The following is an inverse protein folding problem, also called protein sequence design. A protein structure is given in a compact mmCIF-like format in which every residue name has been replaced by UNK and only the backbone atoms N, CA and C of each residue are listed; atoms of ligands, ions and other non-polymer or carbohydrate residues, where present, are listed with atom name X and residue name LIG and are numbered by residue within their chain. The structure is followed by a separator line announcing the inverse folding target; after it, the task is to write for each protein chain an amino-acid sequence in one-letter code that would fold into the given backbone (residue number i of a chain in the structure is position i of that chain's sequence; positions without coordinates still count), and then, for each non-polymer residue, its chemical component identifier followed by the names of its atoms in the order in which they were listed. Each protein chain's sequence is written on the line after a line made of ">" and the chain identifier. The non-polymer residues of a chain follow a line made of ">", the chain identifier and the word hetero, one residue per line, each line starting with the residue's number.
data_IF_042953868736
#
_entry.id   IF_042953868736
#
_cell.length_a   1.000
_cell.length_b   1.000
_cell.length_c   1.000
_cell.angle_alpha   90.00
_cell.angle_beta   90.00
_cell.angle_gamma   90.00
#
_symmetry.space_group_name_H-M   'P 1'
#
loop_
_entity.id
_entity.type
_entity.pdbx_description
1 polymer ?
#
# COMPACT_ATOMS: atom_id res chain seq x y z
N UNK A 1 6.23 -6.97 29.39
CA UNK A 1 7.10 -7.88 28.61
C UNK A 1 7.52 -7.95 27.49
N UNK A 2 9.06 -7.46 28.22
CA UNK A 2 10.11 -7.19 27.26
C UNK A 2 10.17 -8.45 26.08
N UNK A 3 9.96 -8.07 24.55
CA UNK A 3 10.56 -8.71 23.23
C UNK A 3 11.92 -8.57 23.72
N UNK A 4 12.26 -9.42 23.65
CA UNK A 4 13.80 -9.58 23.66
C UNK A 4 13.97 -10.14 22.33
N UNK A 5 14.43 -9.12 21.23
CA UNK A 5 14.75 -9.16 20.05
C UNK A 5 15.49 -10.83 19.68
N UNK A 6 14.64 -11.27 19.22
CA UNK A 6 15.20 -13.02 18.33
C UNK A 6 15.30 -12.57 16.51
N UNK A 7 16.82 -12.31 17.09
CA UNK A 7 17.39 -12.83 15.68
C UNK A 7 17.15 -12.96 14.29
N UNK A 8 17.87 -11.84 13.82
CA UNK A 8 18.16 -11.35 12.18
C UNK A 8 18.69 -12.84 11.33
N UNK A 9 18.10 -13.98 11.86
CA UNK A 9 18.64 -14.94 10.96
C UNK A 9 17.44 -15.77 9.80
N UNK A 10 16.49 -14.75 9.32
CA UNK A 10 15.82 -15.70 8.50
C UNK A 10 16.27 -15.70 6.86
N UNK A 11 17.37 -15.25 6.67
CA UNK A 11 17.51 -15.28 5.47
C UNK A 11 19.31 -15.37 4.93
N UNK A 12 19.53 -16.77 5.31
CA UNK A 12 20.66 -17.17 4.89
C UNK A 12 20.64 -18.38 4.04
N UNK A 13 20.40 -17.79 2.76
CA UNK A 13 20.22 -18.80 1.32
C UNK A 13 19.69 -18.56 0.46
N UNK A 14 20.90 -17.46 0.31
CA UNK A 14 21.12 -16.75 -0.92
C UNK A 14 22.38 -16.40 -1.02
N UNK A 15 23.68 -17.16 -1.49
CA UNK A 15 25.22 -16.76 -1.57
C UNK A 15 25.53 -16.32 -3.07
N UNK A 16 25.41 -15.00 -2.79
CA UNK A 16 24.84 -14.07 -4.15
C UNK A 16 26.49 -13.00 -4.38
N UNK A 17 26.54 -12.90 -2.93
CA UNK A 17 27.54 -11.86 -2.52
C UNK A 17 28.32 -11.87 -2.04
N UNK A 18 30.11 -12.33 -1.90
CA UNK A 18 30.88 -12.05 -1.19
C UNK A 18 30.67 -11.38 0.08
N UNK A 19 31.87 -11.75 1.38
CA UNK A 19 31.55 -11.32 2.49
C UNK A 19 31.59 -10.09 2.46
N UNK A 20 32.60 -9.34 1.70
CA UNK A 20 32.23 -8.12 1.73
C UNK A 20 30.86 -7.36 1.05
N UNK A 21 30.61 -7.88 0.08
CA UNK A 21 29.24 -6.97 -0.53
C UNK A 21 28.32 -7.47 0.64
N UNK A 22 28.24 -8.29 1.51
CA UNK A 22 27.37 -8.88 2.68
C UNK A 22 27.44 -7.65 3.91
N UNK A 23 28.26 -6.97 4.13
CA UNK A 23 28.65 -6.16 5.17
C UNK A 23 28.23 -4.75 4.86
N UNK A 24 28.62 -4.70 3.00
CA UNK A 24 28.07 -3.10 2.86
C UNK A 24 26.65 -3.26 2.72
N UNK A 25 25.78 -4.60 2.16
CA UNK A 25 24.26 -4.49 2.61
C UNK A 25 24.17 -4.36 3.53
N UNK A 26 24.54 -5.10 4.68
CA UNK A 26 24.15 -4.78 6.29
C UNK A 26 24.37 -3.81 6.43
N UNK A 27 25.65 -3.10 6.36
CA UNK A 27 25.41 -1.73 6.90
C UNK A 27 24.67 -0.39 6.27
N UNK A 28 24.50 -1.07 5.03
CA UNK A 28 23.43 0.14 4.37
C UNK A 28 22.14 -0.08 4.35
N UNK A 29 22.01 -1.19 5.22
CA UNK A 29 20.32 -1.35 5.63
C UNK A 29 20.07 -0.99 7.09
N UNK A 30 20.90 -1.12 8.02
CA UNK A 30 20.29 -1.22 8.98
C UNK A 30 21.38 0.61 9.27
N UNK A 31 22.05 1.42 9.03
CA UNK A 31 22.66 2.71 9.17
C UNK A 31 21.97 3.90 9.07
N UNK A 32 20.61 3.88 8.33
CA UNK A 32 19.70 4.95 8.21
C UNK A 32 18.10 4.25 8.67
N UNK A 33 17.57 5.46 9.43
CA UNK A 33 16.12 5.18 9.38
C UNK A 33 15.05 5.00 8.16
N UNK A 34 13.75 3.76 8.44
CA UNK A 34 13.35 3.52 7.66
C UNK A 34 12.56 4.65 6.71
N UNK A 35 12.31 5.70 7.32
CA UNK A 35 11.74 7.10 6.49
C UNK A 35 12.62 7.71 5.27
N UNK A 36 13.81 7.94 5.27
CA UNK A 36 14.76 8.13 4.67
C UNK A 36 14.76 7.36 3.50
N UNK A 37 15.07 5.77 3.12
CA UNK A 37 14.59 5.01 2.63
C UNK A 37 13.95 5.03 1.68
N UNK A 38 12.18 5.35 2.31
CA UNK A 38 10.91 5.63 1.70
C UNK A 38 10.66 6.94 0.82
N UNK A 39 11.50 7.85 1.92
CA UNK A 39 11.94 8.98 0.65
C UNK A 39 12.38 9.01 -0.49
N UNK A 40 13.87 8.54 -0.63
CA UNK A 40 14.37 7.80 -1.49
C UNK A 40 14.09 6.95 -2.24
N UNK A 41 13.18 6.22 -2.03
CA UNK A 41 11.98 5.08 -3.30
C UNK A 41 11.73 6.18 -3.87
N UNK A 42 10.23 7.20 -2.84
CA UNK A 42 9.15 8.31 -3.54
C UNK A 42 10.18 8.98 -4.48
N UNK A 43 11.22 9.65 -4.28
CA UNK A 43 12.22 10.39 -4.79
C UNK A 43 12.25 9.79 -6.44
N UNK A 44 12.83 8.67 -6.14
CA UNK A 44 13.45 8.28 -7.85
C UNK A 44 12.57 7.90 -8.78
N UNK A 45 10.89 6.86 -7.73
CA UNK A 45 9.56 6.84 -8.78
C UNK A 45 9.36 8.18 -9.47
N UNK A 46 9.20 9.21 -8.63
CA UNK A 46 8.75 10.65 -8.98
C UNK A 46 9.79 10.81 -10.53
N UNK A 47 11.17 10.96 -9.74
CA UNK A 47 11.75 11.27 -11.24
C UNK A 47 11.76 10.46 -12.61
N UNK A 48 11.42 9.20 -12.37
CA UNK A 48 11.61 7.81 -13.41
C UNK A 48 10.21 8.61 -14.19
N UNK A 49 9.22 9.00 -13.38
CA UNK A 49 7.98 9.21 -14.24
C UNK A 49 7.89 10.76 -14.63
N UNK A 50 8.54 11.70 -13.92
CA UNK A 50 8.11 13.08 -14.55
C UNK A 50 9.61 13.30 -15.69
N UNK A 51 10.67 12.80 -15.57
CA UNK A 51 11.60 12.89 -16.67
C UNK A 51 12.09 12.13 -17.47
N UNK A 52 11.81 10.69 -16.95
CA UNK A 52 12.36 9.43 -18.27
C UNK A 52 11.25 9.18 -18.95
N UNK A 53 12.00 9.22 -20.21
CA UNK A 53 10.93 9.06 -21.49
C UNK A 53 9.90 7.58 -21.03
N UNK A 54 8.29 7.45 -21.17
CA UNK A 54 7.80 6.33 -21.27
C UNK A 54 8.08 5.05 -21.35
N UNK A 55 8.68 4.87 -22.63
CA UNK A 55 9.06 3.88 -23.94
C UNK A 55 10.21 3.71 -22.98
N UNK A 56 11.44 4.60 -22.44
CA UNK A 56 12.88 3.97 -22.27
C UNK A 56 12.64 2.92 -21.42
N UNK A 57 14.08 2.20 -21.55
CA UNK A 57 15.05 1.03 -21.16
C UNK A 57 15.50 1.62 -19.44
N UNK A 58 15.77 2.52 -19.68
CA UNK A 58 16.44 3.08 -18.40
C UNK A 58 15.37 3.31 -17.50
N UNK A 59 14.03 2.98 -17.76
CA UNK A 59 13.31 3.23 -16.27
C UNK A 59 12.89 1.67 -15.70
N UNK A 60 13.31 0.36 -16.66
CA UNK A 60 14.19 -1.18 -15.77
C UNK A 60 14.90 -0.88 -14.87
N UNK A 61 16.08 0.32 -15.21
CA UNK A 61 17.15 -0.03 -14.91
C UNK A 61 17.07 0.93 -12.94
N UNK A 62 16.58 1.46 -12.61
CA UNK A 62 15.63 1.90 -11.65
C UNK A 62 15.04 1.08 -10.71
N UNK A 63 14.12 -0.13 -11.12
CA UNK A 63 13.41 -0.96 -10.37
C UNK A 63 14.51 -1.41 -9.13
N UNK A 64 15.43 -2.02 -9.44
CA UNK A 64 16.29 -2.75 -8.77
C UNK A 64 16.67 -1.84 -7.29
N UNK A 65 16.80 -0.53 -7.26
CA UNK A 65 16.62 0.53 -6.49
C UNK A 65 15.70 0.47 -5.45
N UNK A 66 14.57 0.51 -6.42
CA UNK A 66 13.12 1.01 -5.89
C UNK A 66 12.52 -0.52 -4.91
N UNK A 67 13.37 -1.67 -5.37
CA UNK A 67 13.02 -2.91 -4.66
C UNK A 67 14.00 -2.57 -3.40
N UNK A 68 15.24 -2.32 -3.49
CA UNK A 68 16.42 -2.29 -2.45
C UNK A 68 15.70 -1.30 -1.50
N UNK A 69 15.20 -0.25 -1.86
CA UNK A 69 14.27 0.86 -0.92
C UNK A 69 13.43 -0.17 0.04
N UNK A 70 12.89 -0.71 -0.42
CA UNK A 70 11.66 -1.42 -0.08
C UNK A 70 11.93 -2.40 1.11
N UNK A 71 13.15 -3.26 0.39
CA UNK A 71 13.86 -4.27 0.91
C UNK A 71 14.62 -3.83 2.39
N UNK A 72 15.57 -2.26 2.34
CA UNK A 72 16.12 -2.33 3.52
C UNK A 72 14.54 -1.55 4.57
N UNK A 73 14.14 -0.57 4.29
CA UNK A 73 12.65 -0.86 5.12
C UNK A 73 12.62 -1.93 5.66
N UNK A 74 11.90 -2.89 4.88
CA UNK A 74 11.56 -4.13 5.66
C UNK A 74 12.83 -4.76 6.81
N UNK A 75 13.47 -4.98 6.69
CA UNK A 75 14.94 -5.44 7.27
C UNK A 75 14.90 -4.41 8.71
N UNK A 76 15.03 -2.92 8.67
CA UNK A 76 15.23 -1.73 9.11
C UNK A 76 14.34 -1.30 10.31
N UNK A 77 12.77 -1.81 9.79
CA UNK A 77 11.72 -0.91 10.28
C UNK A 77 11.36 -1.48 12.15
N UNK A 78 11.34 -2.52 12.51
CA UNK A 78 11.45 -3.28 13.65
C UNK A 78 12.02 -2.24 14.83
N UNK A 79 13.78 -2.43 13.84
CA UNK A 79 14.48 -1.88 14.97
C UNK A 79 14.94 -0.13 15.15
N UNK A 80 13.69 0.41 14.28
CA UNK A 80 13.51 1.96 14.54
C UNK A 80 12.27 2.54 14.66
N UNK A 81 11.36 1.75 14.90
CA UNK A 81 9.63 2.23 14.55
C UNK A 81 9.30 1.01 15.97
N UNK A 82 8.01 1.67 16.08
CA UNK A 82 7.25 0.99 16.95
C UNK A 82 6.49 -0.18 16.33
N UNK A 83 5.94 -1.35 16.74
CA UNK A 83 5.80 -2.14 15.81
C UNK A 83 4.38 -1.96 14.92
N UNK A 84 3.75 -1.26 15.84
CA UNK A 84 2.26 -0.62 15.07
C UNK A 84 2.54 -0.18 13.77
N UNK A 85 4.19 0.80 13.32
CA UNK A 85 4.04 1.41 12.23
C UNK A 85 4.85 0.63 11.34
N UNK A 86 5.77 -0.39 12.11
CA UNK A 86 6.51 -1.40 11.29
C UNK A 86 5.62 -1.77 9.45
N UNK A 87 4.95 -2.55 10.48
CA UNK A 87 3.61 -2.86 9.14
C UNK A 87 3.16 -2.33 8.09
N UNK A 88 2.35 -1.32 8.50
CA UNK A 88 1.75 -0.23 7.48
C UNK A 88 3.16 0.51 6.57
N UNK A 89 4.40 0.90 6.83
CA UNK A 89 5.20 1.27 6.53
C UNK A 89 5.68 0.65 5.01
N UNK A 90 5.52 -0.41 5.53
CA UNK A 90 6.14 -1.73 4.93
C UNK A 90 5.29 -2.03 4.04
N UNK A 91 4.39 -2.66 4.06
CA UNK A 91 2.97 -2.31 3.28
C UNK A 91 2.89 -1.67 2.14
N UNK A 92 2.75 -0.14 2.54
CA UNK A 92 3.08 1.23 1.53
C UNK A 92 4.21 1.10 1.04
N UNK A 93 5.40 0.85 1.23
CA UNK A 93 6.64 0.58 0.77
C UNK A 93 6.39 -0.18 -0.64
N UNK A 94 6.04 -1.34 -0.45
CA UNK A 94 5.32 -2.52 -1.37
C UNK A 94 4.96 -2.03 -2.52
N UNK A 95 3.63 -1.23 -1.51
CA UNK A 95 3.03 -0.21 -2.60
C UNK A 95 3.17 -0.14 -3.47
N UNK A 96 4.41 1.25 -2.88
CA UNK A 96 4.61 1.73 -4.36
C UNK A 96 5.89 1.49 -5.09
N UNK A 97 6.41 0.17 -4.84
CA UNK A 97 7.12 -0.56 -5.83
C UNK A 97 6.22 -1.06 -6.81
N UNK A 98 4.51 -1.68 -6.03
CA UNK A 98 3.52 -2.03 -7.21
C UNK A 98 3.55 -1.22 -8.33
N UNK A 99 3.50 0.22 -7.49
CA UNK A 99 2.59 1.13 -8.54
C UNK A 99 3.97 1.81 -9.82
N UNK A 100 5.00 1.48 -8.89
CA UNK A 100 5.86 1.97 -9.95
C UNK A 100 6.08 0.82 -11.01
N UNK A 101 5.78 -0.10 -10.99
CA UNK A 101 5.47 -1.23 -12.23
C UNK A 101 4.20 -1.21 -12.95
N UNK A 102 3.62 -1.08 -12.48
CA UNK A 102 1.90 -0.38 -13.32
C UNK A 102 2.49 1.22 -14.09
N UNK A 103 3.00 2.19 -13.03
CA UNK A 103 3.11 3.32 -14.00
C UNK A 103 3.99 3.40 -14.77
N UNK A 104 5.69 3.17 -14.11
CA UNK A 104 6.78 2.99 -14.78
C UNK A 104 6.60 2.18 -15.98
N UNK A 105 6.63 0.97 -15.70
CA UNK A 105 7.24 0.11 -16.86
C UNK A 105 5.88 -0.74 -17.79
N UNK A 106 4.34 -1.06 -17.24
CA UNK A 106 3.34 -1.59 -17.56
C UNK A 106 2.65 -0.68 -18.67
N UNK A 107 2.45 0.10 -18.06
CA UNK A 107 1.27 1.69 -18.41
C UNK A 107 1.76 2.80 -19.43
N UNK A 108 3.07 2.62 -19.58
CA UNK A 108 4.33 3.94 -19.63
C UNK A 108 3.75 5.29 -19.51
N UNK A 109 3.30 5.60 -18.27
CA UNK A 109 2.80 6.76 -17.60
C UNK A 109 4.06 7.58 -17.81
N UNK A 110 3.71 8.91 -17.85
CA UNK A 110 4.75 9.70 -17.85
C UNK A 110 4.13 10.88 -18.29
N UNK A 111 5.14 12.26 -18.04
CA UNK A 111 4.44 13.54 -18.18
C UNK A 111 4.47 13.85 -19.78
N UNK A 112 4.62 13.30 -20.74
CA UNK A 112 4.89 14.11 -22.10
C UNK A 112 3.43 13.46 -22.57
N UNK A 113 3.39 12.14 -22.13
CA UNK A 113 2.14 11.67 -22.74
C UNK A 113 0.59 11.89 -21.93
N UNK A 114 0.78 12.32 -20.76
CA UNK A 114 -0.68 12.70 -20.30
C UNK A 114 -0.90 14.01 -19.43
N UNK A 115 0.24 14.85 -19.82
CA UNK A 115 0.39 16.26 -18.76
C UNK A 115 -0.47 16.77 -19.53
N UNK A 116 -1.06 16.97 -20.55
CA UNK A 116 -2.37 17.21 -21.25
C UNK A 116 -3.20 17.53 -20.43
N UNK A 117 -3.59 16.17 -19.89
CA UNK A 117 -5.03 16.08 -19.33
C UNK A 117 -5.13 16.27 -17.52
N UNK A 118 -4.20 16.40 -17.06
CA UNK A 118 -3.78 16.74 -15.40
C UNK A 118 -4.03 18.01 -15.79
N UNK A 119 -3.36 18.94 -16.80
CA UNK A 119 -2.73 20.15 -16.71
C UNK A 119 -4.32 21.00 -17.17
N UNK A 120 -4.82 20.61 -18.26
CA UNK A 120 -6.08 21.11 -18.81
C UNK A 120 -7.11 20.98 -17.67
N UNK A 121 -7.41 20.12 -16.91
CA UNK A 121 -8.28 20.27 -15.38
C UNK A 121 -7.95 21.16 -14.57
N UNK A 122 -6.90 21.68 -14.11
CA UNK A 122 -6.38 22.81 -13.76
C UNK A 122 -6.71 24.11 -14.12
N UNK A 123 -7.00 24.39 -15.61
CA UNK A 123 -7.36 24.99 -16.41
C UNK A 123 -8.76 25.74 -16.69
N UNK A 124 -9.54 25.29 -16.30
CA UNK A 124 -10.87 25.52 -16.06
C UNK A 124 -11.08 26.76 -15.33
N UNK A 125 -10.27 27.62 -15.28
CA UNK A 125 -9.49 29.83 -14.16
C UNK A 125 -8.44 30.28 -14.87
N UNK A 126 -7.44 29.41 -14.65
CA UNK A 126 -6.37 30.75 -14.61
C UNK A 126 -5.28 29.83 -15.74
N UNK A 127 -4.85 30.23 -17.27
CA UNK A 127 -3.21 29.88 -17.57
C UNK A 127 -2.29 30.12 -17.05
N UNK A 128 -1.47 29.39 -16.60
CA UNK A 128 -0.10 29.38 -16.27
C UNK A 128 1.07 29.78 -17.39
N UNK A 129 1.51 30.68 -17.23
CA UNK A 129 2.52 31.12 -18.18
C UNK A 129 3.86 30.26 -18.18
N UNK A 130 4.25 29.72 -19.53
CA UNK A 130 5.39 28.77 -19.18
C UNK A 130 6.36 29.32 -18.96
N UNK A 131 7.40 29.04 -17.98
CA UNK A 131 8.37 29.96 -17.56
C UNK A 131 9.14 28.35 -17.55
N UNK A 132 10.27 28.23 -17.78
CA UNK A 132 11.62 27.32 -18.01
C UNK A 132 11.45 26.59 -16.68
N UNK A 133 11.62 27.22 -15.38
CA UNK A 133 11.80 26.52 -13.99
C UNK A 133 10.46 26.44 -13.42
N UNK A 134 9.36 27.19 -14.13
CA UNK A 134 8.37 25.69 -13.81
C UNK A 134 7.80 24.55 -14.41
N UNK A 135 8.83 23.99 -16.06
CA UNK A 135 8.69 23.01 -16.47
C UNK A 135 9.54 21.58 -15.19
N UNK A 136 10.51 21.47 -14.67
CA UNK A 136 10.79 21.27 -13.85
C UNK A 136 10.39 20.95 -12.45
N UNK A 137 9.79 21.82 -12.02
CA UNK A 137 9.24 21.82 -11.26
C UNK A 137 7.48 21.06 -11.48
N UNK A 138 7.06 21.24 -12.27
CA UNK A 138 5.94 20.66 -12.72
C UNK A 138 5.89 19.37 -13.25
N UNK A 139 6.76 18.87 -13.40
CA UNK A 139 7.40 17.35 -14.12
C UNK A 139 8.09 16.45 -12.76
N UNK A 140 8.59 17.70 -11.44
CA UNK A 140 8.60 16.47 -10.30
C UNK A 140 7.57 16.22 -9.60
N UNK A 141 6.68 17.33 -9.60
CA UNK A 141 5.18 16.96 -8.92
C UNK A 141 4.70 16.59 -9.38
N UNK A 142 4.43 16.22 -10.77
CA UNK A 142 3.40 15.42 -11.88
C UNK A 142 4.00 13.79 -11.59
N UNK A 143 5.35 13.56 -11.14
CA UNK A 143 5.88 12.38 -10.56
C UNK A 143 5.04 11.89 -9.44
N UNK A 144 5.73 13.05 -8.29
CA UNK A 144 5.40 12.84 -6.77
C UNK A 144 3.71 12.28 -6.80
N UNK A 145 3.18 13.06 -7.21
CA UNK A 145 1.23 13.25 -7.25
C UNK A 145 0.95 11.42 -8.22
N UNK A 146 1.50 11.49 -9.13
CA UNK A 146 1.48 9.65 -9.62
C UNK A 146 2.18 8.78 -8.79
N UNK A 147 3.13 8.90 -8.18
CA UNK A 147 3.66 7.85 -7.13
C UNK A 147 2.35 7.85 -6.04
N UNK A 148 1.49 8.86 -5.45
CA UNK A 148 0.56 8.63 -4.46
C UNK A 148 -1.04 8.19 -5.53
N UNK A 149 -1.11 8.50 -6.82
CA UNK A 149 -2.38 8.59 -7.26
C UNK A 149 -3.13 7.02 -7.91
N UNK A 150 -2.60 6.00 -6.61
CA UNK A 150 -3.31 4.57 -7.19
C UNK A 150 -4.66 4.36 -7.59
N UNK A 151 -5.53 5.48 -7.22
CA UNK A 151 -6.87 5.48 -8.11
C UNK A 151 -7.06 6.34 -8.95
N UNK A 152 -5.98 6.90 -9.35
CA UNK A 152 -6.11 7.96 -10.99
C UNK A 152 -7.20 8.53 -10.61
N UNK A 153 -8.01 9.05 -9.74
CA UNK A 153 -9.13 9.83 -9.25
C UNK A 153 -8.81 11.33 -10.65
N UNK A 154 -10.74 11.42 -10.73
CA UNK A 154 -10.52 12.21 -11.96
C UNK A 154 -10.03 12.00 -13.64
N UNK A 155 -9.34 11.50 -13.72
CA UNK A 155 -8.73 10.43 -14.74
C UNK A 155 -9.16 9.83 -15.99
N UNK A 156 -9.41 9.79 -17.08
CA UNK A 156 -9.94 8.77 -18.16
C UNK A 156 -9.76 6.89 -18.10
N UNK A 157 -7.96 7.13 -16.70
CA UNK A 157 -7.72 6.15 -16.08
C UNK A 157 -8.18 5.70 -14.72
N UNK A 158 -9.29 6.67 -14.43
CA UNK A 158 -9.46 6.12 -13.12
C UNK A 158 -10.23 4.53 -12.45
N UNK A 159 -9.49 4.27 -11.57
CA UNK A 159 -9.90 2.50 -11.13
C UNK A 159 -11.10 2.50 -10.97
N UNK A 160 -11.79 1.42 -12.30
CA UNK A 160 -13.17 0.76 -11.52
C UNK A 160 -13.86 0.65 -10.09
N UNK A 161 -15.06 1.27 -9.71
CA UNK A 161 -15.48 1.18 -8.82
C UNK A 161 -15.08 2.34 -7.38
N UNK A 162 -14.36 3.49 -7.77
CA UNK A 162 -13.46 3.93 -7.29
C UNK A 162 -15.09 4.49 -6.70
N UNK A 163 -15.41 4.80 -4.97
CA UNK A 163 -16.44 5.21 -4.15
C UNK A 163 -16.66 6.87 -4.77
N UNK A 164 -17.74 7.32 -4.97
CA UNK A 164 -18.23 9.01 -5.24
C UNK A 164 -18.71 9.09 -4.02
N UNK A 165 -18.77 10.74 -4.40
CA UNK A 165 -18.93 11.63 -2.86
C UNK A 165 -20.79 11.19 -2.75
N UNK A 166 -21.04 11.50 -1.56
CA UNK A 166 -22.93 11.11 -1.29
C UNK A 166 -23.27 12.38 -2.14
N UNK A 167 -24.23 11.99 -2.87
CA UNK A 167 -25.07 12.62 -3.67
C UNK A 167 -23.96 13.10 -5.09
N UNK A 168 -23.00 12.11 -5.13
CA UNK A 168 -22.26 12.54 -6.40
C UNK A 168 -21.52 13.82 -6.64
N UNK A 169 -21.66 14.41 -5.22
CA UNK A 169 -20.95 16.35 -5.49
C UNK A 169 -19.86 16.51 -4.35
N UNK A 170 -19.14 17.00 -4.59
CA UNK A 170 -17.92 17.24 -3.97
C UNK A 170 -18.08 18.17 -2.68
N UNK A 171 -17.81 17.93 -1.24
CA UNK A 171 -18.51 19.05 -0.27
C UNK A 171 -17.65 20.45 -0.75
N UNK A 172 -17.83 21.07 0.06
CA UNK A 172 -17.13 22.89 0.02
C UNK A 172 -15.73 22.49 1.15
N UNK A 173 -14.55 23.16 1.01
CA UNK A 173 -13.32 22.84 1.56
C UNK A 173 -13.94 22.80 3.07
N UNK A 174 -13.98 24.04 3.77
CA UNK A 174 -14.61 23.66 5.15
C UNK A 174 -15.29 22.49 5.67
N UNK A 175 -15.75 22.58 5.55
CA UNK A 175 -16.84 20.69 5.42
C UNK A 175 -16.32 19.89 5.16
N UNK A 176 -15.15 19.38 4.38
CA UNK A 176 -14.33 18.48 3.63
C UNK A 176 -13.32 18.41 4.79
N UNK A 177 -12.68 19.77 5.03
CA UNK A 177 -11.62 19.68 6.06
C UNK A 177 -11.96 19.27 7.80
N UNK A 178 -13.25 19.84 8.13
CA UNK A 178 -13.77 19.25 9.30
C UNK A 178 -14.13 18.05 9.48
N UNK A 179 -14.54 17.42 8.32
CA UNK A 179 -15.02 15.56 8.00
C UNK A 179 -13.69 14.97 7.79
N UNK A 180 -12.28 15.07 7.59
CA UNK A 180 -11.31 14.71 7.69
C UNK A 180 -10.35 14.80 8.98
N UNK A 181 -10.56 16.23 10.07
CA UNK A 181 -10.19 16.09 11.24
C UNK A 181 -10.99 15.01 12.06
N UNK A 182 -12.17 15.53 11.75
CA UNK A 182 -13.31 14.35 12.46
C UNK A 182 -12.74 12.95 12.53
N UNK A 183 -13.00 12.36 11.17
CA UNK A 183 -12.54 11.31 11.23
C UNK A 183 -11.43 10.71 11.46
N UNK A 184 -9.75 11.46 11.20
CA UNK A 184 -8.98 11.23 11.90
C UNK A 184 -8.90 10.85 13.75
N UNK A 185 -9.63 11.87 14.26
CA UNK A 185 -9.83 11.70 15.73
C UNK A 185 -10.39 10.42 15.88
N UNK A 186 -11.49 10.38 15.37
CA UNK A 186 -11.69 8.76 15.37
C UNK A 186 -11.55 7.81 15.34
N UNK A 187 -10.54 7.66 13.91
CA UNK A 187 -9.73 6.56 14.34
C UNK A 187 -8.61 6.34 15.32
N UNK A 188 -7.96 7.94 15.52
CA UNK A 188 -6.95 7.61 16.38
C UNK A 188 -7.92 6.60 18.04
N UNK A 189 -8.99 7.50 18.26
CA UNK A 189 -9.59 6.93 19.09
C UNK A 189 -10.24 5.40 19.08
N UNK A 190 -10.24 4.77 17.61
CA UNK A 190 -10.81 3.69 17.72
C UNK A 190 -9.32 2.53 18.01
N UNK A 191 -8.14 3.15 17.76
CA UNK A 191 -6.87 2.52 17.90
C UNK A 191 -6.73 2.45 18.82
N UNK A 192 -6.52 3.23 19.67
CA UNK A 192 -6.12 3.96 21.13
C UNK A 192 -7.29 2.69 22.51
N UNK A 193 -8.73 2.87 22.05
CA UNK A 193 -9.51 2.52 23.08
C UNK A 193 -9.23 0.22 22.90
N UNK A 194 -8.57 -0.01 21.18
CA UNK A 194 -8.44 -1.09 20.94
C UNK A 194 -6.92 -1.63 21.81
N UNK A 195 -6.37 -0.62 21.91
CA UNK A 195 -5.11 -0.99 22.42
C UNK A 195 -4.91 -0.82 24.05
N UNK A 196 -5.97 -0.42 24.83
CA UNK A 196 -6.23 -1.09 26.00
C UNK A 196 -7.20 -1.33 26.42
N UNK A 197 -7.70 -2.76 25.59
CA UNK A 197 -8.64 -3.59 25.54
C UNK A 197 -7.70 -4.99 26.22
N UNK A 198 -8.06 -5.11 27.63
CA UNK A 198 -6.98 -6.39 28.26
C UNK A 198 -7.09 -7.44 27.55
N UNK A 199 -6.07 -8.25 27.47
CA UNK A 199 -5.84 -9.50 26.88
C UNK A 199 -6.17 -10.81 26.87
N UNK A 200 -6.80 -11.63 26.04
CA UNK A 200 -6.85 -12.85 26.37
C UNK A 200 -6.68 -13.49 27.46
N UNK A 201 -8.16 -14.15 28.75
CA UNK A 201 -7.51 -14.94 29.58
C UNK A 201 -6.67 -16.37 29.04
N UNK A 202 -5.18 -16.32 29.38
CA UNK A 202 -4.59 -17.11 29.14
C UNK A 202 -3.93 -16.88 28.05
N UNK A 203 -2.89 -15.77 27.40
CA UNK A 203 -3.10 -15.40 25.68
C UNK A 203 -1.88 -16.70 25.75
N UNK A 204 -1.04 -16.99 26.51
CA UNK A 204 -0.29 -17.99 26.13
C UNK A 204 -0.36 -19.21 25.53
N UNK A 205 -1.84 -19.98 26.34
CA UNK A 205 -2.09 -20.87 26.05
C UNK A 205 -2.90 -20.69 24.95
N UNK A 206 -4.18 -20.10 24.73
CA UNK A 206 -4.78 -19.48 23.23
C UNK A 206 -4.17 -19.52 22.09
N UNK A 207 -3.31 -18.31 22.17
CA UNK A 207 -2.28 -18.64 21.07
C UNK A 207 -1.02 -19.07 20.87
N UNK A 208 -0.88 -20.14 21.57
CA UNK A 208 0.16 -21.05 21.57
C UNK A 208 0.19 -22.43 20.09
N UNK A 209 1.46 -22.48 19.43
CA UNK A 209 1.66 -22.53 18.16
C UNK A 209 0.78 -23.87 17.28
N UNK A 210 0.72 -24.78 18.35
CA UNK A 210 -0.03 -26.22 18.05
C UNK A 210 -1.91 -25.92 17.94
N UNK A 211 -2.18 -24.71 18.55
CA UNK A 211 -3.58 -24.44 18.03
C UNK A 211 -3.82 -23.88 17.02
N UNK A 212 -2.62 -22.84 16.45
CA UNK A 212 -2.53 -22.33 14.51
C UNK A 212 -3.81 -23.39 13.64
N UNK A 213 -3.42 -24.59 13.64
CA UNK A 213 -4.57 -25.52 13.36
C UNK A 213 -5.65 -25.91 13.39
N UNK A 214 -6.71 -25.26 13.05
CA UNK A 214 -8.15 -25.16 13.64
C UNK A 214 -8.73 -26.11 13.03
N UNK A 215 -8.70 -26.02 11.57
CA UNK A 215 -9.43 -27.54 10.98
C UNK A 215 -9.07 -28.47 10.88
N UNK A 216 -7.74 -28.68 11.78
CA UNK A 216 -7.52 -30.35 12.21
C UNK A 216 -7.31 -30.74 13.48
N UNK A 217 -8.37 -29.73 14.42
CA UNK A 217 -8.19 -29.71 15.64
C UNK A 217 -9.60 -29.86 16.24
N UNK A 218 -10.98 -29.73 14.93
CA UNK A 218 -12.14 -29.45 15.31
C UNK A 218 -12.56 -29.32 16.38
N UNK A 219 -12.87 -31.22 17.03
CA UNK A 219 -13.10 -32.06 18.14
C UNK A 219 -11.98 -31.38 19.70
N UNK A 220 -11.01 -30.42 19.49
CA UNK A 220 -10.64 -29.79 20.66
C UNK A 220 -10.72 -28.78 21.01
N UNK A 221 -11.67 -28.09 20.13
CA UNK A 221 -11.66 -26.26 20.50
C UNK A 221 -12.53 -26.07 21.08
N UNK A 222 -12.32 -25.41 21.77
CA UNK A 222 -12.89 -24.71 22.82
C UNK A 222 -14.06 -23.26 22.39
N UNK A 223 -15.25 -23.42 23.27
CA UNK A 223 -16.12 -22.16 22.88
C UNK A 223 -14.91 -20.69 23.32
N UNK A 224 -14.26 -20.76 24.39
CA UNK A 224 -13.32 -19.57 24.59
C UNK A 224 -12.62 -18.98 23.51
N UNK A 225 -11.72 -20.10 22.86
CA UNK A 225 -11.15 -20.03 22.02
C UNK A 225 -11.59 -19.79 20.43
N UNK A 226 -13.18 -20.12 20.71
CA UNK A 226 -13.78 -19.45 19.21
C UNK A 226 -13.81 -18.00 19.54
N UNK A 227 -14.51 -17.63 20.97
CA UNK A 227 -14.75 -16.08 21.15
C UNK A 227 -13.50 -15.28 20.78
N UNK A 228 -12.24 -15.85 21.12
CA UNK A 228 -11.08 -15.03 21.20
C UNK A 228 -10.48 -15.06 19.70
N UNK A 229 -10.65 -15.87 18.95
CA UNK A 229 -10.49 -15.79 17.53
C UNK A 229 -11.59 -14.77 16.86
N UNK A 230 -12.76 -14.82 16.82
CA UNK A 230 -13.78 -14.00 16.23
C UNK A 230 -13.05 -12.86 17.01
N UNK A 231 -13.31 -12.19 18.18
CA UNK A 231 -12.69 -10.76 18.62
C UNK A 231 -11.71 -10.52 17.74
N UNK A 232 -10.30 -10.90 18.31
CA UNK A 232 -9.51 -11.18 17.68
C UNK A 232 -9.44 -10.45 15.76
N UNK A 233 -10.04 -11.11 15.40
CA UNK A 233 -10.12 -10.92 14.00
C UNK A 233 -11.13 -9.77 13.69
N UNK A 234 -12.09 -9.18 14.47
CA UNK A 234 -13.03 -8.27 14.48
C UNK A 234 -11.95 -7.45 14.78
N UNK A 235 -11.03 -7.07 15.42
CA UNK A 235 -10.43 -5.97 16.57
C UNK A 235 -9.27 -5.49 14.91
N UNK A 236 -8.96 -7.11 14.57
CA UNK A 236 -7.77 -6.41 13.29
C UNK A 236 -8.27 -5.63 12.24
N UNK A 237 -9.57 -6.31 11.83
CA UNK A 237 -10.15 -5.94 10.46
C UNK A 237 -10.76 -4.21 10.72
N UNK A 238 -11.09 -3.84 12.12
CA UNK A 238 -11.34 -2.44 12.52
C UNK A 238 -10.01 -1.36 12.76
N UNK A 239 -9.18 -2.07 13.05
CA UNK A 239 -7.69 -1.73 13.39
C UNK A 239 -7.07 -1.18 11.93
N UNK A 240 -7.27 -2.16 11.37
CA UNK A 240 -6.56 -2.03 9.92
C UNK A 240 -7.47 -0.63 9.20
N UNK A 241 -8.78 -0.92 8.76
CA UNK A 241 -9.88 -0.32 8.59
C UNK A 241 -9.67 1.28 9.29
N UNK A 242 -9.54 1.60 10.59
CA UNK A 242 -8.95 2.92 11.35
C UNK A 242 -7.93 3.48 10.61
N UNK A 243 -7.14 2.61 10.77
CA UNK A 243 -5.48 3.27 10.32
C UNK A 243 -5.93 3.69 8.71
N UNK A 244 -5.77 2.95 7.83
CA UNK A 244 -5.99 3.28 6.79
C UNK A 244 -6.57 4.51 6.35
N UNK A 245 -7.94 4.53 6.72
CA UNK A 245 -9.08 5.33 6.88
C UNK A 245 -8.07 7.03 7.57
N UNK A 246 -7.25 6.79 8.60
CA UNK A 246 -6.86 7.81 9.29
C UNK A 246 -5.71 8.42 8.57
N UNK A 247 -4.91 7.47 8.41
CA UNK A 247 -3.36 7.87 7.28
C UNK A 247 -4.00 8.61 5.96
N UNK A 248 -5.42 7.74 5.14
CA UNK A 248 -5.77 8.47 4.20
C UNK A 248 -6.12 9.93 4.41
N UNK A 249 -7.02 10.45 5.75
CA UNK A 249 -7.27 11.38 5.92
C UNK A 249 -6.83 12.72 6.17
N UNK A 250 -5.63 12.08 7.32
CA UNK A 250 -4.33 12.34 7.26
C UNK A 250 -3.33 13.48 6.75
N UNK A 251 -3.60 12.93 5.24
CA UNK A 251 -2.58 12.75 3.64
C UNK A 251 -3.83 13.70 3.32
N UNK A 252 -5.14 13.75 2.97
CA UNK A 252 -6.36 14.72 2.19
C UNK A 252 -6.19 16.17 3.19
N UNK A 253 -6.01 15.78 4.66
CA UNK A 253 -5.98 16.87 5.24
C UNK A 253 -4.71 18.24 5.08
N UNK A 254 -3.38 17.50 4.96
CA UNK A 254 -2.25 18.13 4.84
C UNK A 254 -2.35 18.64 2.97
N UNK A 255 -2.75 17.70 2.27
CA UNK A 255 -2.88 18.21 0.96
C UNK A 255 -3.88 19.34 0.14
N UNK A 256 -4.97 19.11 0.68
CA UNK A 256 -6.00 19.97 0.66
C UNK A 256 -5.92 21.55 1.26
N UNK A 257 -5.31 21.77 2.60
CA UNK A 257 -4.79 22.74 3.44
C UNK A 257 -3.78 23.47 2.62
N UNK A 258 -2.95 22.71 2.37
CA UNK A 258 -1.65 23.33 1.75
C UNK A 258 -2.01 23.61 -0.15
N UNK A 259 -3.08 23.38 -0.30
CA UNK A 259 -3.64 23.54 -1.79
C UNK A 259 -2.62 22.46 -2.96
N UNK A 260 -2.54 21.40 -2.58
CA UNK A 260 -1.73 20.34 -3.06
C UNK A 260 -2.48 19.65 -3.98
N UNK A 261 -3.65 19.98 -3.58
CA UNK A 261 -4.93 19.03 -4.41
C UNK A 261 -5.80 19.69 -3.99
N UNK A 262 -7.06 19.15 -4.97
CA UNK A 262 -8.86 19.66 -4.79
C UNK A 262 -9.19 18.65 -3.98
N UNK A 263 -10.51 19.17 -3.48
CA UNK A 263 -11.55 18.44 -2.81
C UNK A 263 -11.47 17.36 -3.66
N UNK A 264 -12.03 17.60 -4.81
CA UNK A 264 -12.49 16.25 -5.75
C UNK A 264 -11.64 15.39 -6.01
N UNK A 265 -10.31 15.17 -5.82
CA UNK A 265 -9.08 14.17 -6.10
C UNK A 265 -9.24 13.40 -5.03
N UNK A 266 -9.98 13.75 -3.68
CA UNK A 266 -10.35 12.81 -2.25
C UNK A 266 -11.51 12.18 -2.48
N UNK A 267 -11.49 11.72 -3.22
CA UNK A 267 -13.13 10.25 -3.38
C UNK A 267 -12.93 9.61 -2.19
N UNK A 268 -14.55 9.52 -1.43
CA UNK A 268 -14.42 8.12 0.04
C UNK A 268 -13.13 6.89 -0.64
N UNK A 269 -12.13 7.09 0.67
CA UNK A 269 -10.95 5.88 0.16
C UNK A 269 -11.90 4.56 0.11
N UNK A 270 -13.08 4.09 1.22
CA UNK A 270 -13.77 2.73 0.97
C UNK A 270 -15.40 3.22 0.39
N UNK A 271 -15.99 1.90 0.12
CA UNK A 271 -17.37 1.97 -0.12
C UNK A 271 -18.24 2.11 0.25
N UNK A 272 -19.20 1.67 0.06
CA UNK A 272 -20.54 1.87 1.37
C UNK A 272 -20.21 0.33 2.03
N UNK A 273 -20.61 -0.24 3.51
CA UNK A 273 -20.53 -1.11 3.90
C UNK A 273 -21.96 -2.20 3.62
N UNK A 274 -22.76 -1.50 3.30
CA UNK A 274 -23.94 -2.41 2.50
C UNK A 274 -23.79 -2.96 1.08
N UNK A 275 -22.40 -2.77 0.44
CA UNK A 275 -21.61 -3.50 -0.73
C UNK A 275 -21.32 -4.60 -0.14
N UNK A 276 -20.64 -4.67 0.95
CA UNK A 276 -20.40 -5.70 1.74
C UNK A 276 -21.22 -7.47 1.75
N UNK A 277 -21.79 -7.34 0.73
CA UNK A 277 -22.53 -8.52 0.64
C UNK A 277 -21.97 -10.16 0.34
N UNK A 278 -20.90 -9.97 -0.75
CA UNK A 278 -20.72 -11.11 -1.19
C UNK A 278 -18.97 -10.93 -1.38
N UNK A 279 -18.22 -11.77 -0.96
CA UNK A 279 -16.18 -12.03 -1.42
C UNK A 279 -16.41 -10.60 -2.89
N UNK A 280 -17.22 -11.11 -3.62
CA UNK A 280 -17.00 -10.09 -5.04
C UNK A 280 -17.09 -8.32 -4.84
N UNK A 281 -18.02 -8.39 -4.06
CA UNK A 281 -18.40 -7.15 -3.79
C UNK A 281 -17.61 -6.46 -2.75
N UNK A 282 -17.17 -7.25 -1.32
CA UNK A 282 -16.27 -6.22 -1.00
C UNK A 282 -15.05 -6.15 -1.33
N UNK A 283 -14.26 -6.95 -2.03
CA UNK A 283 -12.96 -6.46 -2.65
C UNK A 283 -13.36 -5.71 -3.92
N UNK A 284 -14.50 -5.80 -4.96
CA UNK A 284 -14.99 -5.28 -5.83
C UNK A 284 -15.71 -3.58 -5.67
N UNK A 285 -15.99 -3.46 -4.28
CA UNK A 285 -16.84 -2.35 -4.39
C UNK A 285 -16.46 -1.29 -2.69
N UNK A 286 -16.22 -2.15 -2.24
CA UNK A 286 -15.96 -1.74 -0.55
C UNK A 286 -14.58 -1.18 -0.23
N UNK A 287 -13.75 -2.54 -0.20
CA UNK A 287 -12.54 -2.03 0.09
C UNK A 287 -12.00 -0.96 -0.85
N UNK A 288 -10.45 -0.68 -0.38
CA UNK A 288 -10.57 0.94 -0.88
C UNK A 288 -10.14 0.76 -2.32
N UNK A 289 -9.62 0.16 -3.11
CA UNK A 289 -9.82 -0.10 -4.18
C UNK A 289 -7.99 0.55 -4.42
N UNK A 290 -7.36 1.16 -3.95
CA UNK A 290 -6.14 1.60 -4.39
C UNK A 290 -5.13 0.66 -4.87
N UNK A 291 -4.65 -0.26 -4.18
CA UNK A 291 -3.81 -1.13 -4.87
C UNK A 291 -4.84 -2.11 -6.01
N UNK A 292 -6.03 -1.96 -6.53
CA UNK A 292 -6.69 -2.38 -7.58
C UNK A 292 -5.65 -2.93 -8.97
N UNK A 293 -5.32 -1.38 -9.59
CA UNK A 293 -4.99 -1.74 -11.08
C UNK A 293 -3.27 -1.84 -10.33
N UNK A 294 -2.24 -1.55 -9.30
CA UNK A 294 -0.97 -1.84 -9.08
C UNK A 294 -1.02 -3.35 -8.81
N UNK A 295 -1.93 -4.41 -8.51
CA UNK A 295 -2.09 -5.60 -8.32
C UNK A 295 -2.36 -6.17 -9.45
N UNK A 296 -3.41 -5.62 -10.04
CA UNK A 296 -4.20 -6.17 -11.70
C UNK A 296 -3.34 -6.41 -12.33
N UNK A 297 -2.51 -5.07 -12.87
CA UNK A 297 -1.50 -5.04 -14.13
C UNK A 297 -0.01 -6.05 -14.39
N UNK A 298 -0.02 -6.08 -13.00
CA UNK A 298 1.31 -7.33 -13.47
C UNK A 298 0.31 -8.76 -13.63
N UNK A 299 -0.50 -8.91 -13.36
CA UNK A 299 -1.46 -10.05 -12.74
C UNK A 299 -1.71 -10.10 -14.63
N UNK A 300 -2.09 -9.08 -15.28
CA UNK A 300 -2.91 -9.42 -16.31
C UNK A 300 -1.37 -9.29 -17.80
N UNK A 301 -0.51 -9.02 -17.44
CA UNK A 301 0.87 -8.86 -17.99
C UNK A 301 1.41 -10.18 -18.08
N UNK A 302 1.58 -10.49 -17.16
CA UNK A 302 1.93 -12.43 -16.71
C UNK A 302 1.07 -12.93 -17.44
N UNK A 303 0.04 -13.07 -17.04
CA UNK A 303 -1.37 -13.90 -18.02
C UNK A 303 -1.64 -13.83 -19.55
N UNK A 304 -1.03 -12.30 -20.12
CA UNK A 304 -1.30 -12.28 -21.96
C UNK A 304 0.07 -12.53 -22.42
N UNK A 305 1.47 -11.68 -21.87
CA UNK A 305 2.67 -11.94 -22.45
C UNK A 305 3.65 -12.83 -21.88
N UNK A 306 3.41 -13.84 -20.29
CA UNK A 306 4.56 -14.60 -20.38
C UNK A 306 3.58 -16.03 -20.82
N UNK A 307 2.53 -15.67 -20.51
CA UNK A 307 2.06 -17.26 -20.32
C UNK A 307 1.25 -17.66 -21.53
N UNK A 308 1.06 -16.40 -22.20
CA UNK A 308 0.05 -16.29 -23.79
C UNK A 308 -1.34 -16.79 -23.50
N UNK A 309 -2.09 -16.66 -22.57
CA UNK A 309 -3.46 -17.24 -22.68
C UNK A 309 -4.32 -16.34 -22.97
N UNK A 310 -5.00 -16.59 -24.02
CA UNK A 310 -5.49 -16.33 -24.88
C UNK A 310 -7.00 -15.21 -23.81
N UNK A 311 -8.00 -14.45 -24.39
CA UNK A 311 -9.04 -14.24 -23.73
C UNK A 311 -10.07 -14.60 -23.60
N UNK A 312 -10.10 -15.52 -22.13
CA UNK A 312 -11.47 -16.77 -22.05
C UNK A 312 -11.64 -16.54 -20.40
N UNK A 313 -12.06 -17.70 -19.79
CA UNK A 313 -12.53 -18.01 -18.45
C UNK A 313 -11.07 -17.99 -17.93
N UNK A 314 -10.24 -19.10 -18.73
CA UNK A 314 -8.76 -19.31 -18.10
C UNK A 314 -8.04 -18.25 -17.58
N UNK A 315 -7.96 -17.43 -18.30
CA UNK A 315 -7.12 -16.17 -18.34
C UNK A 315 -7.85 -15.25 -17.50
N UNK A 316 -9.27 -14.80 -17.30
CA UNK A 316 -9.88 -14.41 -16.11
C UNK A 316 -9.28 -14.82 -14.70
N UNK A 317 -9.67 -15.90 -14.51
CA UNK A 317 -9.04 -16.46 -13.07
C UNK A 317 -7.48 -16.62 -13.24
N UNK A 318 -7.26 -16.60 -13.83
CA UNK A 318 -5.49 -16.77 -13.50
C UNK A 318 -5.20 -15.11 -13.35
N UNK A 319 -5.94 -14.09 -13.77
CA UNK A 319 -5.53 -12.85 -13.45
C UNK A 319 -6.12 -12.34 -12.03
N UNK A 320 -7.19 -12.88 -12.04
CA UNK A 320 -7.55 -12.45 -10.21
C UNK A 320 -6.57 -13.29 -9.74
N UNK A 321 -6.12 -15.11 -9.38
CA UNK A 321 -5.04 -15.69 -8.65
C UNK A 321 -4.12 -14.87 -8.45
N UNK A 322 -3.47 -14.72 -9.73
CA UNK A 322 -2.11 -13.83 -10.29
C UNK A 322 -2.77 -12.33 -8.89
N UNK A 323 -3.48 -11.71 -9.27
CA UNK A 323 -3.69 -10.64 -8.22
C UNK A 323 -3.61 -10.75 -6.87
N UNK A 324 -4.35 -11.55 -6.52
CA UNK A 324 -3.99 -12.09 -4.79
C UNK A 324 -2.54 -12.95 -3.85
N UNK A 325 -2.42 -13.70 -5.70
CA UNK A 325 -0.56 -13.72 -5.11
C UNK A 325 -0.12 -13.27 -5.16
N UNK A 326 0.45 -11.68 -5.59
CA UNK A 326 0.99 -10.48 -5.69
C UNK A 326 0.98 -9.69 -4.28
N UNK A 327 -0.61 -9.68 -3.76
CA UNK A 327 -1.16 -9.44 -3.31
C UNK A 327 -0.60 -9.94 -1.85
N UNK A 328 -0.91 -11.37 -1.43
CA UNK A 328 -0.41 -11.98 -0.83
C UNK A 328 0.73 -11.98 -0.26
N UNK A 329 1.89 -11.90 -1.27
CA UNK A 329 3.70 -11.59 -1.65
C UNK A 329 3.38 -10.28 -0.54
N UNK A 330 2.84 -9.25 -0.56
CA UNK A 330 3.28 -8.03 -0.38
C UNK A 330 2.76 -8.16 1.15
N UNK A 331 2.05 -8.43 1.38
CA UNK A 331 1.36 -8.79 2.78
C UNK A 331 2.54 -9.46 3.55
N UNK A 332 3.04 -10.91 3.01
CA UNK A 332 4.07 -11.35 3.69
C UNK A 332 5.07 -11.00 3.72
N UNK A 333 5.74 -9.84 2.56
CA UNK A 333 6.83 -9.06 3.08
C UNK A 333 6.36 -8.16 4.37
N UNK A 334 5.50 -7.48 4.60
CA UNK A 334 4.89 -6.33 5.62
C UNK A 334 4.97 -7.23 6.99
N UNK A 335 4.78 -8.58 7.08
CA UNK A 335 4.97 -9.18 8.18
C UNK A 335 6.35 -9.52 8.61
N UNK A 336 7.12 -10.11 7.48
CA UNK A 336 8.48 -10.00 7.63
C UNK A 336 9.11 -8.89 8.64
N UNK A 337 8.76 -7.65 8.08
CA UNK A 337 9.21 -6.64 8.59
C UNK A 337 9.17 -6.36 10.17
N UNK A 338 8.04 -7.40 10.52
CA UNK A 338 7.75 -7.40 12.26
C UNK A 338 8.50 -7.94 13.16
N UNK A 339 9.58 -8.90 12.09
CA UNK A 339 10.56 -9.72 12.82
C UNK A 339 9.83 -11.17 12.83
N UNK A 340 9.16 -11.38 11.93
CA UNK A 340 8.22 -13.13 11.72
C UNK A 340 8.82 -13.52 10.59
N UNK A 341 9.27 -14.52 10.94
CA UNK A 341 10.04 -15.48 9.90
C UNK A 341 8.94 -15.78 8.60
N UNK A 342 9.19 -15.80 7.60
CA UNK A 342 8.23 -15.50 6.95
C UNK A 342 7.28 -17.24 6.82
N UNK A 343 7.72 -18.31 7.25
CA UNK A 343 7.25 -19.59 7.41
C UNK A 343 6.44 -19.50 8.92
N UNK A 344 6.20 -18.49 9.34
CA UNK A 344 5.31 -18.35 10.81
C UNK A 344 4.24 -17.25 10.18
N UNK A 345 4.31 -16.46 8.71
CA UNK A 345 3.46 -15.96 8.73
C UNK A 345 2.18 -16.02 8.19
N UNK A 346 0.85 -15.87 7.63
CA UNK A 346 -0.40 -15.50 7.77
C UNK A 346 -0.87 -15.38 6.43
N UNK A 347 0.01 -14.59 5.76
CA UNK A 347 -0.16 -14.03 4.47
C UNK A 347 0.03 -14.79 3.53
N UNK A 348 0.46 -16.24 3.12
CA UNK A 348 0.45 -17.22 1.84
C UNK A 348 -0.48 -18.18 2.01
#
# INVERSE_FOLDING_TARGET
>A
MSFKTIGAESFYSLNLLGWHGQHILRFLNTSFHPLFYFTVQVVIISFAIGFVPPRSNRRLLLLPLVVFCSYAIINSASEHLRLFWVCPLSGFANGVVLQYLDLGLLSHWGFDTKSAIILAQKQNGETLAHNRISTVIQRFYFGFLSTFSFRKVNTPYEVKNTPQFRDKRAPSKPRFLLQHVTMVLICILAVDVSSQLPPAPNPAELFAAQRVHFLSRLGEVSGEEIAVRIMGSVLYWCNLFAILQGLFSFAALLAVSFGLSDVRSWRPLFGSLRDATSLRYFWGKFWHQSLRDALYKPGSFLTHKVLHLPPGILARYTKLFLAFLISGLMHAFAEVATGLALHHGGSL
#
